data_IF_156804468555
#
_entry.id   IF_156804468555
#
_cell.length_a   1.000
_cell.length_b   1.000
_cell.length_c   1.000
_cell.angle_alpha   90.00
_cell.angle_beta   90.00
_cell.angle_gamma   90.00
#
_symmetry.space_group_name_H-M   'P 1'
#
loop_
_entity.id
_entity.type
_entity.pdbx_description
1 polymer ?
#
# COMPACT_ATOMS: atom_id res chain seq x y z
N UNK A 1 -5.01 65.72 65.36
CA UNK A 1 -4.12 65.83 64.28
C UNK A 1 -3.58 64.03 64.85
N UNK A 2 -4.31 62.99 64.36
CA UNK A 2 -3.52 61.29 64.75
C UNK A 2 -2.64 61.61 63.50
N UNK A 3 -1.06 61.53 63.79
CA UNK A 3 -0.07 61.04 62.85
C UNK A 3 0.20 59.21 62.92
N UNK A 4 -0.06 58.71 61.69
CA UNK A 4 0.58 57.92 61.90
C UNK A 4 1.52 57.55 61.97
N UNK A 5 1.42 56.45 63.01
CA UNK A 5 3.22 56.17 63.79
C UNK A 5 3.47 54.93 63.30
N UNK A 6 4.27 55.11 62.06
CA UNK A 6 4.74 53.27 61.55
C UNK A 6 5.19 52.49 62.48
N UNK A 7 4.43 51.17 62.05
CA UNK A 7 4.50 49.83 63.33
C UNK A 7 6.26 49.65 63.23
N UNK A 8 7.24 49.92 61.87
CA UNK A 8 8.56 49.42 62.14
C UNK A 8 9.57 51.16 61.40
N UNK A 9 10.18 51.50 62.21
CA UNK A 9 11.00 52.49 61.41
C UNK A 9 12.04 51.90 60.42
N UNK A 10 12.34 53.30 59.44
CA UNK A 10 12.97 52.68 58.19
C UNK A 10 13.84 52.27 58.47
N UNK A 11 14.95 52.17 60.33
CA UNK A 11 15.99 51.03 60.23
C UNK A 11 15.48 49.79 60.14
N UNK A 12 14.74 48.99 60.56
CA UNK A 12 14.58 47.80 60.81
C UNK A 12 14.23 47.48 59.16
N UNK A 13 13.65 47.91 58.16
CA UNK A 13 13.92 47.49 57.10
C UNK A 13 15.26 47.71 56.34
N UNK A 14 16.19 48.12 56.37
CA UNK A 14 17.09 48.22 56.28
C UNK A 14 17.84 46.85 57.00
N UNK A 15 17.63 46.83 58.10
CA UNK A 15 18.07 45.60 58.76
C UNK A 15 17.93 44.58 58.35
N UNK A 16 16.68 44.54 57.51
CA UNK A 16 16.27 43.20 57.16
C UNK A 16 16.79 42.78 56.22
N UNK A 17 16.83 43.89 55.10
CA UNK A 17 17.31 44.11 53.94
C UNK A 17 18.81 43.24 53.78
N UNK A 18 20.04 43.74 54.55
CA UNK A 18 21.09 43.61 54.79
C UNK A 18 21.13 42.12 55.64
N UNK A 19 20.01 41.73 56.21
CA UNK A 19 20.50 40.05 56.77
C UNK A 19 20.03 39.23 55.88
N UNK A 20 18.98 39.79 54.90
CA UNK A 20 18.26 38.79 53.58
C UNK A 20 19.64 38.73 52.93
N UNK A 21 20.26 39.95 52.37
CA UNK A 21 21.50 39.74 51.44
C UNK A 21 22.26 39.04 52.15
N UNK A 22 23.02 39.30 53.50
CA UNK A 22 23.81 38.32 53.95
C UNK A 22 23.44 36.84 53.95
N UNK A 23 22.47 35.76 54.03
CA UNK A 23 21.69 35.10 54.21
C UNK A 23 21.99 34.77 51.97
N UNK A 24 21.81 35.18 51.55
CA UNK A 24 21.68 35.50 50.09
C UNK A 24 23.07 34.94 49.74
N UNK A 25 24.68 36.03 49.97
CA UNK A 25 25.97 35.52 50.28
C UNK A 25 26.15 34.44 50.85
N UNK A 26 25.57 34.16 51.80
CA UNK A 26 26.08 32.97 52.88
C UNK A 26 25.17 31.79 51.88
N UNK A 27 24.51 31.88 51.62
CA UNK A 27 24.19 30.67 50.62
C UNK A 27 24.58 30.57 49.73
N UNK A 28 25.12 31.31 48.50
CA UNK A 28 26.19 31.41 47.28
C UNK A 28 26.90 31.12 48.04
N UNK A 29 27.81 31.39 49.18
CA UNK A 29 29.00 30.62 49.18
C UNK A 29 28.92 29.62 49.84
N UNK A 30 27.69 29.03 50.72
CA UNK A 30 28.12 27.49 50.75
C UNK A 30 27.50 26.74 49.21
N UNK A 31 27.12 27.00 48.45
CA UNK A 31 26.65 26.42 46.93
C UNK A 31 28.42 26.44 46.77
N UNK A 32 29.22 27.81 46.77
CA UNK A 32 30.67 27.72 46.19
C UNK A 32 31.60 26.76 47.02
N UNK A 33 31.42 26.88 48.44
CA UNK A 33 31.76 25.64 49.05
C UNK A 33 31.69 24.50 48.88
N UNK A 34 30.67 23.74 48.38
CA UNK A 34 30.19 22.38 48.10
C UNK A 34 30.74 22.33 46.61
N UNK A 35 31.16 23.26 45.82
CA UNK A 35 32.04 23.19 44.49
C UNK A 35 33.41 22.99 44.53
N UNK A 36 34.07 23.38 45.71
CA UNK A 36 35.75 23.45 46.14
C UNK A 36 35.64 22.14 46.36
N UNK A 37 34.86 21.25 47.45
CA UNK A 37 35.21 20.08 47.65
C UNK A 37 34.52 19.36 46.04
N UNK A 38 35.25 18.62 45.76
CA UNK A 38 34.80 17.82 44.46
C UNK A 38 33.35 16.99 45.24
N UNK A 39 32.43 17.10 45.01
CA UNK A 39 31.05 16.82 44.06
C UNK A 39 31.87 16.08 43.86
N UNK A 40 31.85 14.93 44.00
CA UNK A 40 32.28 13.60 42.75
C UNK A 40 30.50 13.24 42.24
N UNK A 41 30.62 13.97 41.12
CA UNK A 41 29.44 14.26 40.18
C UNK A 41 28.76 12.81 40.39
N UNK A 42 27.41 12.66 41.55
CA UNK A 42 27.07 11.57 41.61
C UNK A 42 27.15 10.32 40.39
N UNK A 43 27.17 9.69 39.93
CA UNK A 43 27.07 9.26 38.72
C UNK A 43 25.66 8.95 38.60
N UNK A 44 24.61 9.92 37.59
CA UNK A 44 23.47 9.66 37.56
C UNK A 44 23.33 7.80 37.56
N UNK A 45 22.79 7.07 38.27
CA UNK A 45 22.49 5.88 38.32
C UNK A 45 22.69 5.23 37.23
N UNK A 46 23.47 4.20 36.92
CA UNK A 46 23.70 3.77 35.72
C UNK A 46 22.73 2.88 35.26
N UNK A 47 21.99 3.06 33.93
CA UNK A 47 20.94 2.28 33.82
C UNK A 47 21.31 1.32 33.72
N UNK A 48 20.20 -0.01 34.59
CA UNK A 48 20.79 -1.19 34.48
C UNK A 48 20.87 -1.72 33.22
N UNK A 49 21.50 -2.80 32.78
CA UNK A 49 21.32 -3.59 31.22
C UNK A 49 20.44 -4.20 31.32
N UNK A 50 19.93 -3.96 30.27
CA UNK A 50 18.43 -4.61 29.55
C UNK A 50 18.22 -5.71 29.46
N UNK A 51 17.88 -6.66 29.84
CA UNK A 51 17.54 -8.01 29.31
C UNK A 51 16.24 -7.80 28.22
N UNK A 52 16.39 -9.07 27.01
CA UNK A 52 15.64 -9.25 26.27
C UNK A 52 13.94 -9.24 26.35
N UNK A 53 13.89 -9.59 27.94
CA UNK A 53 12.48 -9.73 28.53
C UNK A 53 12.19 -8.37 28.78
N UNK A 54 12.95 -7.66 28.98
CA UNK A 54 12.90 -6.10 29.42
C UNK A 54 12.12 -5.38 28.43
N UNK A 55 12.80 -5.68 26.87
CA UNK A 55 12.31 -4.96 25.95
C UNK A 55 11.18 -5.46 25.35
N UNK A 56 10.73 -6.56 25.47
CA UNK A 56 9.37 -7.14 25.13
C UNK A 56 8.59 -6.90 25.82
N UNK A 57 8.82 -6.87 27.19
CA UNK A 57 7.40 -5.98 28.02
C UNK A 57 7.45 -4.82 28.06
N UNK A 58 8.20 -3.62 27.33
CA UNK A 58 8.28 -2.39 27.21
C UNK A 58 7.71 -2.59 25.70
N UNK A 59 7.98 -3.35 24.77
CA UNK A 59 6.64 -3.17 23.12
C UNK A 59 5.74 -3.57 23.47
N UNK A 60 5.18 -4.58 24.61
CA UNK A 60 3.93 -5.14 25.09
C UNK A 60 2.92 -4.10 25.98
N UNK A 61 3.94 -3.38 26.06
CA UNK A 61 3.01 -2.07 27.21
C UNK A 61 3.21 -1.10 26.16
N UNK A 62 3.70 -0.54 25.22
CA UNK A 62 3.58 0.45 24.16
C UNK A 62 2.41 0.31 23.50
N UNK A 63 2.75 -1.05 22.97
CA UNK A 63 1.57 -1.72 22.30
C UNK A 63 0.16 -1.59 22.50
N UNK A 64 -0.19 -1.90 24.34
CA UNK A 64 -1.57 -2.02 24.76
C UNK A 64 -1.74 -0.39 24.98
N UNK A 65 -1.17 0.19 25.08
CA UNK A 65 -1.01 1.76 25.56
C UNK A 65 -1.15 2.81 24.20
N UNK A 66 -0.76 2.27 23.08
CA UNK A 66 -1.19 2.70 22.11
C UNK A 66 -2.65 2.92 21.28
N UNK A 67 -3.07 1.35 21.74
CA UNK A 67 -4.05 0.68 21.54
C UNK A 67 -5.42 1.14 22.27
N UNK A 68 -5.39 0.88 23.03
CA UNK A 68 -6.28 1.40 24.48
C UNK A 68 -6.48 2.88 24.51
N UNK A 69 -5.73 3.51 24.34
CA UNK A 69 -5.15 4.84 24.17
C UNK A 69 -6.49 5.55 22.63
N UNK A 70 -6.24 4.37 21.73
CA UNK A 70 -7.52 4.90 20.74
C UNK A 70 -9.08 4.50 20.79
N UNK A 71 -8.72 3.29 21.13
CA UNK A 71 -10.33 2.73 21.65
C UNK A 71 -11.10 3.65 22.82
N UNK A 72 -9.96 4.14 23.98
CA UNK A 72 -10.96 5.06 24.73
C UNK A 72 -11.27 6.48 24.40
N UNK A 73 -10.85 7.18 23.32
CA UNK A 73 -11.35 8.07 22.06
C UNK A 73 -12.57 7.74 21.17
N UNK A 74 -13.16 7.40 21.99
CA UNK A 74 -14.80 6.97 21.36
C UNK A 74 -15.82 7.74 20.32
N UNK A 75 -15.68 8.78 20.31
CA UNK A 75 -15.44 9.79 19.66
C UNK A 75 -14.57 10.26 18.50
N UNK A 76 -13.66 10.03 18.61
CA UNK A 76 -12.40 9.68 17.23
C UNK A 76 -12.46 8.53 16.70
N UNK A 77 -12.56 7.75 17.47
CA UNK A 77 -12.78 6.23 16.93
C UNK A 77 -14.23 5.96 15.90
N UNK A 78 -15.88 6.33 17.09
CA UNK A 78 -16.36 6.67 16.01
C UNK A 78 -16.29 7.84 14.80
N UNK A 79 -15.86 8.42 14.86
CA UNK A 79 -15.82 9.74 13.42
C UNK A 79 -14.92 8.74 12.29
N UNK A 80 -13.97 8.07 13.05
CA UNK A 80 -12.52 7.60 11.98
C UNK A 80 -13.21 6.42 11.13
N UNK A 81 -14.42 5.50 11.92
CA UNK A 81 -14.48 4.42 11.64
C UNK A 81 -15.87 4.51 10.74
N UNK A 82 -16.49 5.38 11.27
CA UNK A 82 -17.88 5.79 9.83
C UNK A 82 -17.31 6.30 8.62
N UNK A 83 -16.11 7.14 8.98
CA UNK A 83 -15.16 7.86 7.37
C UNK A 83 -15.40 6.46 6.27
N UNK A 84 -15.00 5.46 6.99
CA UNK A 84 -15.08 4.57 5.47
C UNK A 84 -16.32 3.84 4.70
N UNK A 85 -17.22 3.72 6.00
CA UNK A 85 -18.43 3.02 5.28
C UNK A 85 -19.28 3.83 4.39
N UNK A 86 -19.22 5.54 5.08
CA UNK A 86 -19.80 6.54 4.61
C UNK A 86 -19.38 6.62 3.15
N UNK A 87 -17.71 6.72 2.89
CA UNK A 87 -17.17 6.78 1.52
C UNK A 87 -17.68 5.72 0.95
N UNK A 88 -17.37 4.95 1.20
CA UNK A 88 -17.60 3.16 0.51
C UNK A 88 -19.34 3.33 -0.05
N UNK A 89 -20.28 3.50 0.61
CA UNK A 89 -21.56 4.13 0.03
C UNK A 89 -21.55 4.96 -1.37
N UNK A 90 -21.01 6.07 -0.75
CA UNK A 90 -21.21 7.19 -1.67
C UNK A 90 -20.31 6.81 -2.82
N UNK A 91 -19.26 6.31 -3.16
CA UNK A 91 -18.26 6.07 -4.18
C UNK A 91 -18.91 4.99 -5.33
N UNK A 92 -19.43 3.96 -3.93
CA UNK A 92 -20.28 2.75 -4.86
C UNK A 92 -21.47 2.86 -5.71
N UNK A 93 -22.22 4.04 -5.03
CA UNK A 93 -23.62 4.60 -5.52
C UNK A 93 -23.37 5.33 -6.57
N UNK A 94 -22.25 6.22 -6.55
CA UNK A 94 -22.07 6.81 -7.95
C UNK A 94 -21.28 6.36 -8.78
N UNK A 95 -20.67 5.41 -8.75
CA UNK A 95 -20.14 3.93 -9.31
C UNK A 95 -20.91 3.20 -10.47
N UNK A 96 -22.38 2.78 -9.78
CA UNK A 96 -23.10 1.81 -10.05
C UNK A 96 -24.01 2.89 -10.99
N UNK A 97 -23.11 2.35 -12.55
CA UNK A 97 -23.72 2.95 -13.72
C UNK A 97 -24.04 1.82 -14.31
N UNK A 98 -25.04 1.68 -15.74
CA UNK A 98 -25.10 0.57 -16.71
C UNK A 98 -25.36 0.99 -18.08
N UNK A 99 -25.01 1.24 -18.92
CA UNK A 99 -25.83 1.23 -20.15
C UNK A 99 -27.43 0.95 -20.31
N UNK A 100 -27.19 -0.36 -20.12
CA UNK A 100 -28.44 -1.81 -20.73
C UNK A 100 -29.73 -1.28 -19.57
N UNK A 101 -29.77 -0.35 -18.52
CA UNK A 101 -30.39 0.24 -17.68
C UNK A 101 -30.35 -1.02 -16.49
N UNK A 102 -30.37 -2.34 -17.18
CA UNK A 102 -29.89 -3.25 -15.71
C UNK A 102 -28.36 -3.54 -15.62
N UNK A 103 -27.91 -3.47 -14.45
CA UNK A 103 -27.17 -3.21 -13.76
C UNK A 103 -26.14 -5.04 -13.91
N UNK A 104 -24.85 -4.86 -14.60
CA UNK A 104 -24.14 -6.10 -15.18
C UNK A 104 -22.74 -5.50 -15.00
N UNK A 105 -21.87 -6.54 -14.28
CA UNK A 105 -20.76 -5.97 -13.54
C UNK A 105 -19.74 -6.07 -15.09
N UNK A 106 -19.79 -7.18 -16.12
CA UNK A 106 -19.03 -6.92 -17.04
C UNK A 106 -19.06 -5.88 -17.84
N UNK A 107 -20.28 -4.96 -18.34
CA UNK A 107 -20.16 -3.82 -19.09
C UNK A 107 -20.34 -2.59 -17.85
N UNK A 108 -20.09 -2.60 -17.03
CA UNK A 108 -19.33 -1.73 -15.94
C UNK A 108 -18.53 -0.82 -15.95
N UNK A 109 -18.46 0.24 -16.95
CA UNK A 109 -17.60 1.07 -17.14
C UNK A 109 -16.66 1.91 -16.17
N UNK A 110 -17.30 2.24 -15.24
CA UNK A 110 -16.74 2.73 -14.20
C UNK A 110 -15.32 1.72 -13.12
N UNK A 111 -15.85 0.56 -13.32
CA UNK A 111 -14.78 -0.46 -12.59
C UNK A 111 -13.56 -0.02 -12.08
N UNK A 112 -12.88 0.09 -13.82
CA UNK A 112 -11.21 0.57 -13.44
C UNK A 112 -10.59 2.31 -12.57
N UNK A 113 -12.36 2.51 -12.44
CA UNK A 113 -12.17 4.10 -11.95
C UNK A 113 -12.80 4.02 -10.72
N UNK A 114 -13.48 2.73 -10.11
CA UNK A 114 -13.61 2.41 -8.70
C UNK A 114 -12.37 2.05 -8.20
N UNK A 115 -11.54 0.77 -8.75
CA UNK A 115 -11.02 0.21 -8.30
C UNK A 115 -9.35 1.38 -7.49
N UNK A 116 -9.20 2.48 -8.84
CA UNK A 116 -8.58 3.48 -8.13
C UNK A 116 -8.94 4.10 -7.08
N UNK A 117 -10.25 4.96 -6.77
CA UNK A 117 -10.76 5.36 -5.75
C UNK A 117 -10.38 4.54 -4.63
N UNK A 118 -10.41 3.43 -4.59
CA UNK A 118 -10.28 2.67 -3.60
C UNK A 118 -9.09 2.41 -2.30
N UNK A 119 -8.30 2.80 -3.72
CA UNK A 119 -6.69 2.97 -3.49
C UNK A 119 -6.55 4.25 -2.98
N UNK A 120 -6.81 5.12 -3.70
CA UNK A 120 -6.90 6.89 -3.12
C UNK A 120 -7.44 6.64 -1.67
N UNK A 121 -8.65 5.99 -1.20
CA UNK A 121 -9.41 6.11 0.02
C UNK A 121 -8.36 5.63 1.14
N UNK A 122 -7.90 3.89 0.53
CA UNK A 122 -7.12 3.48 1.71
C UNK A 122 -5.57 4.11 2.19
N UNK A 123 -4.83 4.64 1.42
CA UNK A 123 -4.30 5.57 1.45
C UNK A 123 -4.42 7.16 2.15
N UNK A 124 -5.54 7.84 1.82
CA UNK A 124 -6.07 8.91 2.48
C UNK A 124 -6.63 8.29 3.73
N UNK A 125 -7.12 7.45 4.31
CA UNK A 125 -7.54 6.73 5.81
C UNK A 125 -6.04 6.18 6.48
N UNK A 126 -4.84 6.25 5.88
CA UNK A 126 -3.70 5.84 6.61
C UNK A 126 -3.17 7.44 6.44
N UNK A 127 -3.06 7.76 5.85
CA UNK A 127 -2.63 9.46 5.93
C UNK A 127 -3.22 9.99 7.39
N UNK A 128 -4.56 10.36 7.67
CA UNK A 128 -5.37 10.92 8.28
C UNK A 128 -5.29 10.38 9.64
N UNK A 129 -5.59 9.32 9.84
CA UNK A 129 -5.30 8.53 11.25
C UNK A 129 -3.85 8.60 11.55
N UNK A 130 -2.90 8.56 11.01
CA UNK A 130 -1.86 8.62 11.80
C UNK A 130 -0.56 10.08 11.73
N UNK A 131 -1.50 11.21 10.99
CA UNK A 131 -0.78 12.40 11.14
C UNK A 131 -1.02 13.23 11.84
N UNK A 132 -1.66 12.57 13.36
CA UNK A 132 -1.64 13.74 14.69
C UNK A 132 -0.91 12.42 15.42
N UNK A 133 -0.70 11.69 15.63
CA UNK A 133 -0.23 10.11 15.88
C UNK A 133 1.26 10.67 16.90
N UNK A 134 2.12 11.34 16.68
CA UNK A 134 3.41 10.93 17.00
C UNK A 134 3.40 12.64 17.30
N UNK A 135 2.89 13.52 16.98
CA UNK A 135 2.47 15.16 17.78
C UNK A 135 1.74 14.89 19.07
N UNK A 136 0.82 13.96 19.45
CA UNK A 136 -0.03 13.69 20.91
C UNK A 136 0.92 13.15 21.70
N UNK A 137 1.65 12.30 21.17
CA UNK A 137 2.90 11.48 21.78
C UNK A 137 3.77 12.12 22.53
N UNK A 138 3.98 13.77 21.70
CA UNK A 138 5.19 14.51 22.44
C UNK A 138 5.76 14.65 23.58
N UNK A 139 4.74 14.68 24.57
CA UNK A 139 4.87 15.11 25.76
C UNK A 139 4.57 14.10 26.32
N UNK A 140 4.48 13.13 25.95
CA UNK A 140 5.08 11.93 26.66
C UNK A 140 6.61 11.21 26.57
N UNK A 141 6.82 11.44 25.06
CA UNK A 141 7.95 11.24 24.38
C UNK A 141 9.25 11.76 25.19
N UNK A 142 8.96 13.43 25.41
CA UNK A 142 9.72 13.62 25.91
C UNK A 142 10.13 13.41 27.56
N UNK A 143 9.12 12.79 28.18
CA UNK A 143 9.15 12.57 29.58
C UNK A 143 9.63 11.18 29.98
N UNK A 144 9.90 10.43 28.38
CA UNK A 144 10.02 9.13 28.48
C UNK A 144 11.55 9.11 27.80
N UNK A 145 11.69 9.98 27.21
CA UNK A 145 13.12 10.03 26.81
C UNK A 145 14.63 9.57 27.72
N UNK A 146 14.52 10.40 29.17
CA UNK A 146 15.05 10.79 30.11
C UNK A 146 15.41 8.60 30.24
N UNK A 147 14.35 7.57 30.24
CA UNK A 147 14.06 6.60 30.65
C UNK A 147 14.74 5.51 29.44
N UNK A 148 14.97 6.51 28.47
CA UNK A 148 16.19 5.91 27.07
C UNK A 148 15.52 4.40 26.19
N UNK A 149 13.85 5.14 26.63
CA UNK A 149 13.28 4.30 25.28
C UNK A 149 13.60 3.74 24.32
N UNK A 150 13.62 2.12 23.59
CA UNK A 150 14.18 2.34 22.44
C UNK A 150 12.82 2.77 21.12
N UNK A 151 13.64 3.59 20.00
CA UNK A 151 12.15 4.13 19.15
C UNK A 151 12.00 3.24 18.78
N UNK A 152 12.46 2.07 18.18
CA UNK A 152 11.77 1.00 16.87
C UNK A 152 11.08 0.62 17.54
N UNK A 153 10.80 0.55 18.90
CA UNK A 153 9.56 -0.44 19.41
C UNK A 153 8.42 0.66 19.44
N UNK A 154 8.91 2.25 19.60
CA UNK A 154 7.41 2.64 19.77
C UNK A 154 6.58 2.94 18.27
N UNK A 155 7.72 2.98 17.15
CA UNK A 155 7.29 2.86 16.11
C UNK A 155 6.51 1.77 15.41
N UNK A 156 7.10 0.32 15.72
CA UNK A 156 6.41 -0.92 15.74
C UNK A 156 5.12 -1.02 16.75
N UNK A 157 5.02 -0.74 17.41
CA UNK A 157 4.08 -0.38 18.84
C UNK A 157 2.83 0.15 17.95
N UNK A 158 3.31 1.78 17.46
CA UNK A 158 2.24 1.98 16.73
C UNK A 158 1.54 2.10 15.73
N UNK A 159 2.57 1.72 14.77
CA UNK A 159 2.24 0.80 13.17
C UNK A 159 1.65 -0.43 13.23
N UNK A 160 1.65 -0.96 14.61
CA UNK A 160 1.24 -2.43 14.55
C UNK A 160 -0.60 -1.97 14.87
N UNK A 161 -0.32 -0.80 15.99
CA UNK A 161 -1.87 -0.16 16.35
C UNK A 161 -2.64 0.19 15.37
N UNK A 162 -2.03 0.79 14.62
CA UNK A 162 -2.72 1.96 13.68
C UNK A 162 -2.96 0.84 12.23
N UNK A 163 -2.42 0.08 12.04
CA UNK A 163 -2.32 -0.89 11.02
C UNK A 163 -3.68 -1.57 11.37
N UNK A 164 -3.31 -2.24 12.80
CA UNK A 164 -5.10 -3.08 12.79
C UNK A 164 -6.19 -2.31 12.62
N UNK A 165 -6.46 -1.28 13.12
CA UNK A 165 -7.65 0.04 12.78
C UNK A 165 -7.47 0.17 11.29
N UNK A 166 -6.71 0.46 10.33
CA UNK A 166 -6.88 0.09 9.42
C UNK A 166 -7.47 -0.82 8.45
N UNK A 167 -6.87 -1.82 8.82
CA UNK A 167 -7.30 -3.36 8.38
C UNK A 167 -9.02 -3.44 8.58
N UNK A 168 -9.63 -3.35 9.81
CA UNK A 168 -10.93 -2.87 9.76
C UNK A 168 -11.55 -2.08 9.02
N UNK A 169 -10.77 -0.75 8.88
CA UNK A 169 -12.05 0.45 7.88
C UNK A 169 -11.58 -0.11 6.38
N UNK A 170 -10.78 -1.02 6.42
CA UNK A 170 -10.58 -1.71 4.56
C UNK A 170 -11.66 -2.78 4.73
N UNK A 171 -11.76 -3.64 5.38
CA UNK A 171 -12.58 -4.47 5.22
C UNK A 171 -14.06 -3.95 5.10
N UNK A 172 -14.64 -3.22 6.24
CA UNK A 172 -15.75 -2.06 6.07
C UNK A 172 -16.33 -1.94 5.01
N UNK A 173 -14.94 -0.84 4.21
CA UNK A 173 -15.16 -0.43 2.82
C UNK A 173 -15.59 -0.96 1.96
N UNK A 174 -14.79 -2.05 1.77
CA UNK A 174 -14.61 -3.37 0.73
C UNK A 174 -16.16 -4.14 0.80
N UNK A 175 -16.29 -4.51 1.96
CA UNK A 175 -17.92 -5.30 1.97
C UNK A 175 -19.15 -4.45 1.78
N UNK A 176 -18.86 -3.29 1.81
CA UNK A 176 -20.16 -2.43 1.66
C UNK A 176 -19.78 -1.75 -0.42
N UNK A 177 -18.78 -1.70 -0.73
CA UNK A 177 -18.43 -1.18 -1.66
C UNK A 177 -18.84 -2.49 -2.70
N UNK A 178 -17.97 -3.28 -2.96
CA UNK A 178 -17.78 -4.97 -3.36
C UNK A 178 -19.92 -5.34 -3.32
N UNK A 179 -20.48 -5.25 -2.16
CA UNK A 179 -21.85 -5.92 -1.90
C UNK A 179 -22.14 -4.75 -3.28
N UNK A 180 -22.51 -3.58 -3.18
CA UNK A 180 -22.65 -2.71 -4.09
C UNK A 180 -22.62 -2.59 -5.35
N UNK A 181 -21.08 -2.91 -5.81
CA UNK A 181 -20.74 -3.21 -7.11
C UNK A 181 -21.22 -4.60 -7.55
N UNK A 182 -21.60 -5.40 -6.95
CA UNK A 182 -21.60 -6.78 -7.26
C UNK A 182 -20.48 -7.70 -7.65
N UNK A 183 -19.36 -7.02 -6.72
CA UNK A 183 -18.12 -7.81 -7.69
C UNK A 183 -17.46 -9.05 -6.27
N UNK A 184 -17.04 -10.02 -6.97
CA UNK A 184 -17.36 -11.32 -6.44
C UNK A 184 -16.52 -11.90 -6.54
N UNK A 185 -15.86 -12.98 -5.25
CA UNK A 185 -15.18 -13.37 -4.75
C UNK A 185 -13.50 -12.97 -5.14
N UNK A 186 -13.71 -11.62 -5.35
CA UNK A 186 -11.92 -10.52 -5.25
C UNK A 186 -11.97 -10.18 -4.16
N UNK A 187 -12.54 -10.28 -2.68
CA UNK A 187 -12.39 -9.56 -1.78
C UNK A 187 -11.21 -9.54 -1.09
N UNK A 188 -10.15 -10.71 -1.35
CA UNK A 188 -8.76 -10.84 -0.43
C UNK A 188 -8.15 -9.78 -1.15
N UNK A 189 -8.00 -10.06 -2.34
CA UNK A 189 -7.12 -9.53 -3.33
C UNK A 189 -7.58 -7.94 -3.14
N UNK A 190 -8.36 -7.56 -3.60
CA UNK A 190 -8.61 -6.06 -2.99
C UNK A 190 -7.98 -5.90 -2.07
N UNK A 191 -8.61 -6.62 -0.77
CA UNK A 191 -8.10 -6.22 0.88
C UNK A 191 -6.34 -5.95 0.97
N UNK A 192 -5.94 -6.79 0.28
CA UNK A 192 -4.38 -7.04 0.31
C UNK A 192 -4.15 -5.75 -0.03
N UNK A 193 -4.47 -5.26 -1.56
CA UNK A 193 -4.03 -3.96 -1.87
C UNK A 193 -3.99 -2.90 -2.01
N UNK A 194 -5.48 -2.55 -1.47
CA UNK A 194 -5.96 -1.48 -0.02
C UNK A 194 -5.44 -1.47 1.04
N UNK A 195 -4.90 -2.20 1.60
CA UNK A 195 -4.54 -2.32 3.13
C UNK A 195 -2.86 -2.31 2.94
N UNK A 196 -2.14 -2.55 1.62
CA UNK A 196 -0.67 -2.33 2.02
C UNK A 196 -0.45 -0.94 1.42
N UNK A 197 -1.53 -0.24 0.28
CA UNK A 197 -1.63 1.06 -0.12
C UNK A 197 -1.95 1.77 1.38
N UNK A 198 -2.82 1.38 1.98
CA UNK A 198 -2.80 2.22 3.51
C UNK A 198 -1.56 2.09 4.44
N UNK A 199 -1.27 0.69 4.59
CA UNK A 199 -0.08 0.88 5.01
C UNK A 199 0.98 1.75 4.90
N UNK A 200 1.51 2.16 3.84
CA UNK A 200 2.22 2.94 3.04
C UNK A 200 1.73 4.57 3.43
N UNK A 201 0.29 4.95 2.94
CA UNK A 201 -0.50 6.22 4.15
C UNK A 201 0.28 6.18 5.32
N UNK A 202 0.02 5.30 6.34
CA UNK A 202 0.14 5.05 7.88
C UNK A 202 1.91 5.75 7.99
N UNK A 203 2.84 5.04 7.23
CA UNK A 203 4.04 5.49 6.99
C UNK A 203 4.82 6.64 7.10
N UNK A 204 4.29 6.98 5.69
CA UNK A 204 3.96 8.41 5.05
C UNK A 204 3.42 9.60 6.63
N UNK A 205 1.69 9.46 6.94
CA UNK A 205 1.27 10.36 7.61
C UNK A 205 1.98 10.18 9.07
N UNK A 206 2.83 9.23 9.79
CA UNK A 206 3.52 9.48 10.85
C UNK A 206 4.76 9.83 10.93
N UNK A 207 5.59 9.50 10.03
CA UNK A 207 6.48 10.52 9.18
C UNK A 207 6.21 12.02 9.25
N UNK A 208 5.18 12.48 8.53
CA UNK A 208 4.38 14.36 8.48
C UNK A 208 4.25 14.49 10.33
N UNK A 209 3.87 13.27 11.15
CA UNK A 209 3.38 13.68 12.46
C UNK A 209 4.37 14.28 12.77
N UNK A 210 5.36 13.62 12.71
CA UNK A 210 7.11 13.90 13.72
C UNK A 210 8.16 15.05 13.14
N UNK A 211 7.47 15.26 11.69
CA UNK A 211 8.43 16.50 11.18
C UNK A 211 7.40 17.94 11.73
N UNK A 212 6.50 17.74 12.01
CA UNK A 212 5.62 18.89 12.12
C UNK A 212 5.09 19.37 13.23
N UNK A 213 4.63 20.31 14.37
CA UNK A 213 4.71 20.36 15.55
C UNK A 213 2.87 20.87 15.87
N UNK A 214 2.16 21.38 15.21
CA UNK A 214 1.11 21.64 14.89
C UNK A 214 -0.24 21.00 14.09
N UNK A 215 -1.36 20.12 14.95
CA UNK A 215 -2.44 19.22 14.31
C UNK A 215 -2.73 19.65 13.18
N UNK A 216 -2.94 20.74 13.02
CA UNK A 216 -3.53 21.63 11.74
C UNK A 216 -2.81 21.48 10.56
N UNK A 217 -1.69 21.76 10.94
CA UNK A 217 -0.75 21.75 9.94
C UNK A 217 0.02 20.73 9.07
N UNK A 218 -0.61 19.09 9.95
CA UNK A 218 -0.32 17.97 9.46
C UNK A 218 -1.56 17.94 8.30
N UNK A 219 -2.57 17.80 9.33
CA UNK A 219 -3.50 17.97 8.05
C UNK A 219 -3.89 19.12 6.93
N UNK A 220 -3.26 20.38 7.11
CA UNK A 220 -3.08 20.60 5.49
C UNK A 220 -1.98 20.39 4.36
N UNK A 221 -1.09 19.34 5.29
CA UNK A 221 -0.15 18.19 3.99
C UNK A 221 -0.83 17.23 3.69
N UNK A 222 -1.48 16.97 4.09
CA UNK A 222 -2.39 15.42 3.45
C UNK A 222 -2.92 15.61 2.16
N UNK A 223 -3.52 16.82 1.50
CA UNK A 223 -4.14 17.25 0.43
C UNK A 223 -3.00 17.13 -0.50
N UNK A 224 -1.62 18.37 -0.26
CA UNK A 224 -0.46 18.13 -1.09
C UNK A 224 0.06 16.85 -1.34
N UNK A 225 0.08 16.13 -0.41
CA UNK A 225 0.54 14.50 -0.88
C UNK A 225 -0.17 14.12 -1.97
N UNK A 226 -1.91 14.09 -1.10
CA UNK A 226 -2.98 13.18 -1.75
C UNK A 226 -3.03 13.57 -3.61
N UNK A 227 -2.82 15.10 -3.76
CA UNK A 227 -3.59 15.43 -5.34
C UNK A 227 -2.45 15.24 -6.57
N UNK A 228 -0.53 15.37 -5.82
CA UNK A 228 0.35 14.21 -6.77
C UNK A 228 -0.17 12.80 -6.79
N UNK A 229 -0.05 12.43 -6.03
CA UNK A 229 -0.33 11.11 -6.23
C UNK A 229 -2.17 10.56 -6.62
N UNK A 230 -3.25 11.64 -7.09
CA UNK A 230 -4.10 10.99 -7.85
C UNK A 230 -3.76 11.30 -8.94
N UNK A 231 -2.49 12.54 -9.43
CA UNK A 231 -2.76 12.93 -10.70
C UNK A 231 -1.70 11.97 -11.31
N UNK A 232 -0.63 11.81 -10.98
CA UNK A 232 0.66 10.97 -11.23
C UNK A 232 0.02 9.40 -11.24
N UNK A 233 -1.14 8.78 -10.79
CA UNK A 233 -1.45 7.27 -10.58
C UNK A 233 -1.76 6.57 -11.90
N UNK A 234 -2.08 7.49 -13.06
CA UNK A 234 -2.07 6.89 -14.36
C UNK A 234 -3.71 6.45 -14.40
N UNK A 235 -4.26 6.49 -13.35
CA UNK A 235 -5.89 6.48 -13.32
C UNK A 235 -6.72 7.09 -14.03
N UNK A 236 -6.58 8.37 -13.69
CA UNK A 236 -7.55 9.79 -14.08
C UNK A 236 -6.88 10.54 -15.45
N UNK A 237 -5.16 10.53 -15.70
CA UNK A 237 -4.74 10.59 -16.72
C UNK A 237 -3.90 9.55 -17.41
N UNK A 238 -4.16 9.22 -18.02
CA UNK A 238 -3.40 8.07 -18.87
C UNK A 238 -2.06 8.22 -19.33
N UNK A 239 -1.28 7.49 -18.99
CA UNK A 239 0.29 7.63 -19.17
C UNK A 239 0.44 8.20 -21.02
N UNK A 240 -0.38 8.00 -21.84
CA UNK A 240 0.05 7.99 -23.48
C UNK A 240 -0.60 9.44 -23.61
N UNK A 241 -1.36 9.98 -22.63
CA UNK A 241 -1.75 11.63 -22.83
C UNK A 241 -0.94 12.65 -21.90
N UNK A 242 -0.02 12.12 -21.11
CA UNK A 242 1.02 13.06 -20.70
C UNK A 242 1.62 13.49 -21.17
N UNK A 243 1.91 14.37 -20.72
CA UNK A 243 3.24 15.52 -21.26
C UNK A 243 4.60 14.80 -21.27
N UNK A 244 5.39 13.93 -22.20
CA UNK A 244 6.87 13.26 -22.02
C UNK A 244 7.48 14.31 -21.50
N UNK A 245 7.40 15.57 -21.91
CA UNK A 245 8.12 16.65 -21.67
C UNK A 245 8.84 17.08 -19.90
N UNK A 246 7.40 15.76 -19.64
CA UNK A 246 7.59 16.11 -17.63
C UNK A 246 8.72 15.05 -17.19
N UNK A 247 9.67 14.60 -18.18
CA UNK A 247 11.16 13.55 -17.26
C UNK A 247 11.80 14.51 -17.22
N UNK A 248 11.71 14.75 -16.04
CA UNK A 248 12.41 16.15 -15.27
C UNK A 248 14.25 15.28 -15.35
N UNK A 249 13.92 13.84 -15.64
CA UNK A 249 14.98 12.99 -15.75
C UNK A 249 15.84 12.64 -17.12
N UNK A 250 14.67 13.32 -18.31
CA UNK A 250 15.41 13.28 -19.39
C UNK A 250 15.96 14.72 -19.67
N UNK A 251 15.78 15.80 -19.02
CA UNK A 251 15.67 17.17 -18.70
C UNK A 251 17.24 17.45 -18.23
N UNK A 252 17.16 16.40 -16.81
CA UNK A 252 18.57 16.42 -15.85
C UNK A 252 19.93 15.43 -16.90
N UNK A 253 19.42 14.42 -17.63
CA UNK A 253 19.87 13.96 -18.22
C UNK A 253 20.47 14.63 -19.69
N UNK A 254 19.82 15.33 -20.03
CA UNK A 254 20.25 16.35 -21.25
C UNK A 254 20.93 17.27 -21.36
N UNK A 255 20.99 18.07 -19.69
CA UNK A 255 21.77 19.25 -18.62
C UNK A 255 22.78 18.37 -18.34
N UNK A 256 22.88 16.83 -18.52
CA UNK A 256 24.85 16.18 -18.09
C UNK A 256 25.17 15.47 -18.92
N UNK A 257 24.43 15.12 -20.18
CA UNK A 257 25.45 14.86 -21.25
C UNK A 257 25.41 15.13 -22.61
N UNK A 258 26.02 15.15 -23.54
CA UNK A 258 26.13 15.60 -25.07
C UNK A 258 25.05 15.08 -25.73
N UNK A 259 24.11 16.02 -26.37
CA UNK A 259 23.30 15.31 -27.44
C UNK A 259 22.88 13.94 -27.91
N UNK A 260 21.62 13.22 -27.46
CA UNK A 260 21.28 11.86 -28.22
C UNK A 260 19.94 11.99 -28.56
N UNK A 261 19.92 13.14 -29.34
CA UNK A 261 18.42 12.80 -29.62
C UNK A 261 17.73 12.13 -30.42
N UNK A 262 18.53 10.75 -30.35
CA UNK A 262 18.22 9.87 -31.51
C UNK A 262 17.27 8.81 -30.45
N UNK A 263 17.07 8.83 -29.31
CA UNK A 263 15.97 7.82 -28.58
C UNK A 263 14.87 8.43 -28.26
N UNK A 264 14.10 9.61 -28.71
CA UNK A 264 12.80 10.06 -28.58
C UNK A 264 11.80 9.30 -29.54
N UNK A 265 12.25 8.18 -30.01
CA UNK A 265 11.38 7.75 -31.17
C UNK A 265 11.05 6.38 -30.97
N UNK A 266 11.43 6.04 -29.83
CA UNK A 266 10.90 4.12 -29.43
C UNK A 266 10.34 4.15 -28.15
N UNK A 267 9.94 5.18 -27.15
CA UNK A 267 9.20 4.95 -26.01
C UNK A 267 7.74 4.54 -26.15
N UNK A 268 7.23 3.63 -26.01
CA UNK A 268 6.28 2.74 -25.66
C UNK A 268 5.16 3.51 -25.67
N UNK A 269 3.44 3.75 -25.73
CA UNK A 269 2.82 4.64 -25.74
C UNK A 269 2.20 3.98 -23.94
N UNK A 270 2.73 3.09 -24.04
CA UNK A 270 2.44 2.66 -22.14
C UNK A 270 3.64 2.47 -21.08
N UNK A 271 4.76 3.11 -21.83
CA UNK A 271 5.50 3.50 -20.77
C UNK A 271 5.36 4.37 -19.46
N UNK A 272 5.59 3.87 -18.35
CA UNK A 272 5.66 4.87 -17.33
C UNK A 272 6.79 5.55 -17.52
N UNK A 273 6.24 7.11 -16.97
CA UNK A 273 7.21 8.38 -17.14
C UNK A 273 7.80 7.88 -15.92
N UNK A 274 9.39 8.65 -15.26
CA UNK A 274 10.13 8.43 -14.55
C UNK A 274 9.51 9.28 -13.47
N UNK A 275 8.89 10.05 -13.09
CA UNK A 275 8.34 10.86 -12.57
C UNK A 275 7.05 9.95 -11.51
N UNK A 276 6.15 9.68 -12.01
CA UNK A 276 5.38 8.75 -11.93
C UNK A 276 5.46 7.22 -11.22
N UNK A 277 6.88 7.02 -11.33
CA UNK A 277 7.79 5.67 -10.65
C UNK A 277 7.64 6.29 -8.76
N UNK A 278 7.97 7.45 -8.39
CA UNK A 278 7.68 7.58 -7.07
C UNK A 278 6.63 7.63 -5.97
N UNK A 279 5.44 7.53 -7.16
CA UNK A 279 3.91 7.58 -6.37
C UNK A 279 3.17 6.08 -6.10
N UNK A 280 3.34 6.18 -4.84
CA UNK A 280 2.54 4.31 -4.49
C UNK A 280 1.57 4.13 -5.30
N UNK A 281 0.66 5.44 -5.51
CA UNK A 281 -0.65 4.59 -6.08
C UNK A 281 -0.14 4.11 -7.28
N UNK A 282 0.48 4.30 -8.24
CA UNK A 282 0.75 3.83 -9.17
C UNK A 282 1.25 2.45 -9.56
N UNK A 283 1.77 2.14 -8.45
CA UNK A 283 1.94 0.50 -8.13
C UNK A 283 1.32 -0.14 -7.58
N UNK A 284 -0.08 0.48 -6.82
CA UNK A 284 -0.75 -0.46 -6.30
C UNK A 284 -2.44 -0.33 -7.21
N UNK A 285 -2.12 0.57 -8.42
CA UNK A 285 -3.39 0.81 -8.83
C UNK A 285 -3.33 -0.64 -10.69
N UNK A 286 -1.62 -0.60 -10.69
CA UNK A 286 -0.97 -1.48 -11.56
C UNK A 286 -1.79 -2.87 -11.38
N UNK A 287 -1.42 -3.04 -9.81
CA UNK A 287 -1.26 -4.36 -9.42
C UNK A 287 -2.71 -4.33 -9.48
N UNK A 288 -3.69 -3.89 -8.46
CA UNK A 288 -4.97 -4.73 -8.65
C UNK A 288 -5.78 -4.74 -9.82
N UNK A 289 -5.79 -3.91 -11.35
CA UNK A 289 -6.04 -4.22 -12.48
C UNK A 289 -5.56 -5.65 -12.68
N UNK A 290 -4.20 -5.95 -12.54
CA UNK A 290 -4.07 -7.16 -12.88
C UNK A 290 -4.09 -8.35 -12.21
N UNK A 291 -4.41 -7.84 -10.69
CA UNK A 291 -5.22 -8.98 -10.65
C UNK A 291 -7.02 -9.38 -10.63
N UNK A 292 -7.51 -8.17 -11.05
CA UNK A 292 -8.70 -8.47 -11.75
C UNK A 292 -8.77 -9.35 -13.09
N UNK A 293 -7.85 -8.69 -13.70
CA UNK A 293 -8.04 -9.63 -14.99
C UNK A 293 -7.15 -10.92 -14.73
N UNK A 294 -6.33 -11.28 -13.84
CA UNK A 294 -5.65 -12.38 -13.90
C UNK A 294 -6.29 -13.47 -13.17
N UNK A 295 -6.44 -12.90 -11.60
CA UNK A 295 -6.74 -13.91 -10.31
C UNK A 295 -8.74 -14.22 -10.21
N UNK A 296 -9.25 -13.48 -11.03
CA UNK A 296 -11.15 -13.58 -11.14
C UNK A 296 -10.99 -15.16 -11.00
N UNK A 297 -11.93 -16.11 -10.59
CA UNK A 297 -12.43 -17.41 -10.82
C UNK A 297 -12.26 -17.71 -11.73
N UNK A 298 -12.85 -17.12 -12.65
CA UNK A 298 -12.86 -18.00 -14.67
C UNK A 298 -11.40 -17.56 -14.82
N UNK A 299 -10.64 -16.55 -14.88
CA UNK A 299 -9.19 -15.82 -15.43
C UNK A 299 -8.23 -16.90 -14.60
N UNK A 300 -8.86 -17.20 -13.33
CA UNK A 300 -7.64 -18.08 -12.71
C UNK A 300 -7.85 -19.60 -13.40
N UNK A 301 -8.77 -19.98 -13.48
CA UNK A 301 -9.06 -21.59 -14.35
C UNK A 301 -8.71 -21.49 -15.04
N UNK A 302 -8.97 -20.14 -16.33
CA UNK A 302 -8.31 -20.36 -17.68
C UNK A 302 -7.00 -20.39 -17.48
N UNK A 303 -5.77 -19.80 -16.56
CA UNK A 303 -4.78 -19.37 -16.63
C UNK A 303 -4.02 -21.14 -15.88
N UNK A 304 -4.84 -21.51 -15.31
CA UNK A 304 -4.63 -22.83 -14.75
C UNK A 304 -4.74 -24.00 -16.00
N UNK A 305 -6.04 -23.93 -16.75
CA UNK A 305 -5.97 -24.83 -18.14
C UNK A 305 -4.81 -24.12 -18.96
N UNK A 306 -4.44 -23.17 -19.17
CA UNK A 306 -3.73 -22.77 -20.27
C UNK A 306 -2.20 -23.00 -19.97
N UNK A 307 -1.90 -23.18 -18.72
CA UNK A 307 -0.19 -23.43 -18.14
C UNK A 307 -0.43 -25.05 -18.02
N UNK A 308 -1.38 -26.06 -18.09
CA UNK A 308 -1.18 -27.27 -18.90
C UNK A 308 -1.07 -27.72 -19.87
N UNK A 309 -1.96 -26.60 -20.74
CA UNK A 309 -1.65 -26.98 -22.09
C UNK A 309 -0.45 -26.54 -22.50
N UNK A 310 0.97 -25.39 -21.88
CA UNK A 310 1.99 -25.04 -22.40
C UNK A 310 3.04 -26.18 -21.94
N UNK A 311 2.64 -26.97 -20.81
CA UNK A 311 3.25 -27.66 -20.11
C UNK A 311 3.44 -29.24 -21.59
N UNK A 312 1.93 -29.69 -21.96
CA UNK A 312 1.95 -30.38 -22.83
C UNK A 312 2.64 -30.74 -24.10
N UNK A 313 2.87 -29.18 -24.75
CA UNK A 313 2.89 -28.08 -25.95
C UNK A 313 4.47 -28.65 -25.49
N UNK A 314 5.18 -28.21 -24.51
CA UNK A 314 6.62 -28.45 -24.06
C UNK A 314 7.11 -30.03 -24.16
N UNK A 315 6.32 -30.21 -23.74
CA UNK A 315 6.61 -32.06 -23.66
C UNK A 315 6.94 -32.71 -24.87
N UNK A 316 6.06 -32.73 -26.17
CA UNK A 316 5.69 -32.69 -27.54
C UNK A 316 6.60 -31.86 -28.24
N UNK A 317 7.30 -30.36 -27.81
CA UNK A 317 8.25 -29.70 -28.61
C UNK A 317 9.91 -30.56 -28.22
N UNK A 318 10.00 -31.07 -26.92
CA UNK A 318 10.88 -31.55 -26.25
C UNK A 318 11.51 -33.27 -27.36
N UNK A 319 10.49 -33.71 -27.87
CA UNK A 319 10.14 -35.14 -28.77
C UNK A 319 9.95 -36.26 -28.11
N UNK A 320 9.24 -35.70 -26.55
CA UNK A 320 8.54 -37.00 -26.01
C UNK A 320 7.23 -36.94 -26.82
N UNK A 321 6.60 -38.31 -27.22
CA UNK A 321 5.56 -38.91 -27.42
C UNK A 321 4.59 -38.86 -26.21
N UNK A 322 3.56 -38.00 -26.22
CA UNK A 322 2.59 -38.24 -25.33
C UNK A 322 2.04 -39.61 -24.51
N UNK A 323 2.09 -39.36 -23.42
CA UNK A 323 1.50 -41.38 -23.23
C UNK A 323 0.42 -41.00 -23.33
N UNK A 324 -0.61 -42.37 -23.56
CA UNK A 324 -2.05 -42.03 -23.37
C UNK A 324 -3.04 -41.62 -22.32
N UNK A 325 -2.18 -41.18 -21.22
CA UNK A 325 -3.07 -40.38 -20.09
C UNK A 325 -2.68 -38.78 -20.12
N UNK A 326 -1.99 -39.00 -20.76
CA UNK A 326 -1.13 -37.00 -20.82
C UNK A 326 -2.01 -36.68 -22.23
N UNK A 327 -2.33 -37.82 -23.09
CA UNK A 327 -2.89 -37.11 -24.00
C UNK A 327 -4.40 -37.02 -24.05
N UNK A 328 -5.12 -37.93 -23.02
CA UNK A 328 -6.59 -38.14 -22.45
C UNK A 328 -6.22 -36.36 -21.69
N UNK A 329 -5.20 -36.20 -20.82
CA UNK A 329 -5.18 -35.30 -20.04
C UNK A 329 -5.36 -33.52 -20.44
N UNK A 330 -4.38 -33.06 -22.28
CA UNK A 330 -4.76 -32.88 -22.89
C UNK A 330 -5.34 -32.36 -23.73
N UNK A 331 -6.45 -33.81 -23.82
CA UNK A 331 -7.81 -33.43 -24.74
C UNK A 331 -8.85 -32.30 -23.80
N UNK A 332 -8.98 -33.23 -22.43
CA UNK A 332 -9.61 -33.10 -21.02
C UNK A 332 -9.57 -31.58 -21.05
N UNK A 333 -8.25 -31.31 -21.36
CA UNK A 333 -8.08 -29.42 -21.28
C UNK A 333 -8.31 -28.66 -21.62
N UNK A 334 -8.44 -29.23 -23.51
CA UNK A 334 -8.78 -28.18 -23.89
C UNK A 334 -10.43 -28.02 -24.13
N UNK A 335 -10.97 -29.07 -23.77
CA UNK A 335 -12.36 -29.22 -23.76
C UNK A 335 -12.94 -28.36 -22.62
N UNK A 336 -12.13 -28.84 -21.43
CA UNK A 336 -12.51 -27.74 -20.30
C UNK A 336 -12.22 -26.19 -21.00
N UNK A 337 -11.13 -26.12 -21.65
CA UNK A 337 -11.31 -24.23 -22.12
C UNK A 337 -12.46 -24.16 -22.80
N UNK A 338 -12.28 -24.70 -23.58
CA UNK A 338 -13.72 -24.63 -24.67
C UNK A 338 -15.27 -24.03 -23.34
N UNK A 339 -15.84 -25.01 -22.59
CA UNK A 339 -16.70 -25.01 -21.79
C UNK A 339 -16.37 -24.02 -20.81
N UNK A 340 -15.42 -23.27 -20.20
CA UNK A 340 -15.32 -22.38 -19.44
C UNK A 340 -15.40 -21.14 -19.80
N UNK A 341 -15.39 -21.18 -21.37
CA UNK A 341 -15.80 -19.97 -22.09
C UNK A 341 -17.58 -19.75 -22.35
N UNK A 342 -17.65 -20.91 -22.56
CA UNK A 342 -19.49 -20.99 -22.74
C UNK A 342 -20.09 -20.96 -21.41
N UNK A 343 -19.45 -20.99 -19.89
CA UNK A 343 -20.17 -21.53 -18.98
C UNK A 343 -21.08 -20.34 -18.32
N UNK A 344 -22.14 -20.73 -18.15
CA UNK A 344 -23.77 -20.63 -18.30
C UNK A 344 -24.64 -21.23 -16.63
N UNK A 345 -25.21 -20.35 -16.00
CA UNK A 345 -25.42 -21.25 -15.10
C UNK A 345 -27.32 -20.30 -14.41
N UNK A 346 -27.58 -21.01 -13.29
CA UNK A 346 -29.01 -20.40 -12.88
C UNK A 346 -28.85 -19.41 -12.41
N UNK A 347 -27.72 -19.18 -11.08
CA UNK A 347 -27.54 -17.83 -10.29
C UNK A 347 -25.56 -17.67 -10.21
N UNK A 348 -25.69 -17.12 -9.78
CA UNK A 348 -23.92 -16.93 -9.40
C UNK A 348 -23.55 -18.20 -8.39
N UNK A 349 -23.62 -18.72 -7.65
CA UNK A 349 -23.60 -20.36 -6.83
C UNK A 349 -23.05 -21.03 -7.53
N UNK A 350 -24.16 -21.48 -8.75
CA UNK A 350 -24.46 -22.68 -9.59
C UNK A 350 -22.64 -22.34 -10.15
N UNK A 351 -22.63 -21.08 -11.16
CA UNK A 351 -21.85 -20.85 -12.17
C UNK A 351 -20.35 -20.54 -11.14
N UNK A 352 -20.55 -20.00 -9.66
CA UNK A 352 -19.06 -20.87 -8.66
C UNK A 352 -18.76 -22.25 -8.63
N UNK A 353 -19.82 -23.37 -8.37
CA UNK A 353 -19.54 -24.42 -8.00
C UNK A 353 -19.05 -24.50 -9.45
N UNK A 354 -19.73 -24.95 -10.92
CA UNK A 354 -19.33 -25.38 -11.74
C UNK A 354 -17.57 -25.21 -12.11
N UNK A 355 -17.25 -24.08 -11.78
CA UNK A 355 -16.22 -23.35 -11.90
C UNK A 355 -15.06 -24.50 -10.92
N UNK A 356 -15.60 -24.88 -10.25
CA UNK A 356 -14.59 -25.79 -8.75
C UNK A 356 -15.08 -26.87 -8.98
N UNK A 357 -16.16 -27.46 -9.84
CA UNK A 357 -15.83 -28.52 -10.42
C UNK A 357 -14.88 -29.32 -11.80
N UNK A 358 -15.13 -28.05 -12.52
CA UNK A 358 -13.77 -28.35 -13.16
C UNK A 358 -12.79 -28.15 -12.97
N UNK A 359 -12.29 -27.23 -11.93
CA UNK A 359 -10.79 -27.53 -11.22
C UNK A 359 -10.48 -29.15 -10.85
N UNK A 360 -11.26 -29.49 -10.02
CA UNK A 360 -11.48 -30.28 -9.09
C UNK A 360 -11.16 -31.48 -10.14
N UNK A 361 -12.03 -31.73 -11.23
CA UNK A 361 -12.05 -32.61 -12.16
C UNK A 361 -10.99 -32.60 -12.96
N UNK A 362 -10.07 -31.75 -13.40
CA UNK A 362 -8.69 -31.83 -14.06
C UNK A 362 -7.74 -31.68 -13.29
N UNK A 363 -7.90 -31.83 -11.96
CA UNK A 363 -6.89 -32.28 -10.97
C UNK A 363 -6.74 -33.45 -10.94
N UNK A 364 -7.78 -34.46 -10.39
CA UNK A 364 -8.22 -35.67 -10.03
C UNK A 364 -8.11 -36.44 -11.65
N UNK A 365 -8.06 -36.00 -12.81
CA UNK A 365 -8.01 -36.89 -14.06
C UNK A 365 -8.98 -37.14 -14.25
N UNK A 366 -10.58 -36.67 -13.43
CA UNK A 366 -12.15 -37.43 -13.52
C UNK A 366 -12.90 -36.26 -14.49
N UNK A 367 -12.42 -35.53 -15.09
CA UNK A 367 -13.10 -34.15 -15.89
C UNK A 367 -13.89 -34.90 -17.05
N UNK A 368 -15.35 -35.18 -17.06
CA UNK A 368 -15.96 -35.15 -17.86
C UNK A 368 -16.89 -34.11 -18.80
N UNK A 369 -16.43 -33.72 -20.38
CA UNK A 369 -17.09 -32.61 -20.82
C UNK A 369 -18.40 -33.05 -20.91
N UNK A 370 -19.47 -34.19 -20.83
CA UNK A 370 -20.50 -34.25 -21.29
C UNK A 370 -21.50 -33.90 -20.09
N UNK A 371 -21.09 -33.86 -18.46
CA UNK A 371 -22.08 -33.27 -17.50
C UNK A 371 -22.15 -31.53 -17.78
N UNK A 372 -20.84 -30.96 -18.36
CA UNK A 372 -21.38 -29.44 -18.92
C UNK A 372 -21.89 -28.91 -19.98
N UNK A 373 -21.96 -30.04 -21.42
CA UNK A 373 -22.28 -30.19 -22.35
C UNK A 373 -23.63 -30.41 -22.71
N UNK A 374 -24.81 -29.55 -22.05
CA UNK A 374 -26.08 -30.17 -22.24
C UNK A 374 -26.86 -29.59 -21.38
N UNK A 375 -28.27 -28.90 -21.46
CA UNK A 375 -29.42 -28.25 -20.48
C UNK A 375 -28.92 -27.02 -19.92
N UNK A 376 -28.64 -25.90 -21.22
CA UNK A 376 -28.88 -24.71 -20.14
C UNK A 376 -30.26 -24.49 -19.59
N UNK A 377 -30.22 -24.15 -18.46
CA UNK A 377 -31.48 -24.26 -17.60
C UNK A 377 -32.48 -23.55 -18.59
N UNK A 378 -33.99 -24.02 -18.19
CA UNK A 378 -34.87 -23.21 -18.60
C UNK A 378 -35.18 -21.79 -17.90
N UNK A 379 -34.92 -20.65 -18.39
CA UNK A 379 -34.91 -19.56 -17.34
C UNK A 379 -34.16 -18.45 -18.17
N UNK A 380 -34.10 -17.09 -17.51
CA UNK A 380 -32.67 -16.11 -17.33
C UNK A 380 -31.25 -16.80 -16.61
N UNK A 381 -30.69 -17.20 -17.29
CA UNK A 381 -29.26 -18.05 -17.21
C UNK A 381 -28.48 -16.50 -17.18
N UNK A 382 -27.14 -16.98 -16.33
CA UNK A 382 -26.23 -15.34 -15.86
C UNK A 382 -24.66 -16.37 -16.45
N UNK A 383 -24.18 -15.38 -17.51
CA UNK A 383 -22.49 -16.12 -17.75
C UNK A 383 -21.70 -15.89 -16.92
N UNK A 384 -20.96 -16.68 -17.27
CA UNK A 384 -19.05 -16.60 -16.31
C UNK A 384 -18.66 -14.91 -16.40
N UNK A 385 -18.67 -14.67 -17.97
CA UNK A 385 -18.36 -13.62 -18.21
C UNK A 385 -18.83 -12.35 -17.83
N UNK A 386 -20.43 -12.42 -17.48
CA UNK A 386 -21.14 -11.59 -17.17
C UNK A 386 -20.77 -11.13 -15.34
N UNK A 387 -20.49 -12.47 -14.54
CA UNK A 387 -20.49 -12.40 -13.40
C UNK A 387 -18.60 -11.95 -13.00
N UNK A 388 -17.62 -11.83 -13.63
CA UNK A 388 -16.31 -11.82 -12.98
C UNK A 388 -15.83 -11.42 -14.08
N UNK A 389 -15.84 -11.19 -15.54
CA UNK A 389 -15.10 -10.55 -16.29
C UNK A 389 -15.66 -9.20 -16.72
N UNK A 390 -14.94 -8.03 -15.94
CA UNK A 390 -15.37 -6.98 -16.82
C UNK A 390 -14.23 -6.39 -17.41
N UNK A 391 -15.30 -6.02 -18.98
CA UNK A 391 -14.69 -5.61 -20.28
C UNK A 391 -13.55 -4.61 -20.04
N UNK A 392 -13.92 -3.44 -19.50
CA UNK A 392 -12.61 -1.98 -19.67
C UNK A 392 -11.33 -2.71 -18.42
N UNK A 393 -11.86 -3.62 -17.84
CA UNK A 393 -10.13 -4.22 -16.85
C UNK A 393 -9.61 -5.22 -17.48
N UNK A 394 -10.10 -5.96 -18.73
CA UNK A 394 -9.32 -6.59 -19.55
C UNK A 394 -9.33 -5.82 -20.60
N UNK A 395 -9.43 -4.98 -21.30
CA UNK A 395 -9.08 -4.18 -22.71
C UNK A 395 -7.66 -3.62 -22.06
N UNK A 396 -8.16 -3.27 -20.86
CA UNK A 396 -6.51 -2.35 -20.49
C UNK A 396 -5.09 -3.44 -20.27
N UNK A 397 -5.51 -4.18 -20.02
CA UNK A 397 -4.73 -5.41 -20.02
C UNK A 397 -4.10 -6.36 -20.73
N UNK A 398 -5.19 -6.27 -21.55
CA UNK A 398 -4.67 -7.44 -22.92
C UNK A 398 -4.06 -6.36 -23.88
N UNK A 399 -4.62 -4.74 -23.77
CA UNK A 399 -3.57 -4.12 -24.70
C UNK A 399 -2.33 -4.05 -24.54
N UNK A 400 -1.86 -3.98 -23.01
CA UNK A 400 -0.67 -3.74 -22.16
C UNK A 400 -0.05 -5.31 -22.55
N UNK A 401 -0.39 -6.35 -22.68
CA UNK A 401 0.06 -7.57 -23.23
C UNK A 401 0.29 -7.89 -25.06
N UNK A 402 -0.77 -6.98 -25.56
CA UNK A 402 -0.23 -6.77 -26.72
C UNK A 402 0.89 -6.18 -27.27
N UNK A 403 0.56 -5.16 -26.44
CA UNK A 403 2.51 -4.04 -26.54
C UNK A 403 3.76 -4.95 -26.24
N UNK A 404 3.01 -5.73 -25.18
CA UNK A 404 4.33 -6.04 -24.32
C UNK A 404 4.91 -7.79 -25.31
N UNK A 405 3.86 -8.32 -25.60
CA UNK A 405 4.26 -9.46 -26.22
C UNK A 405 4.78 -8.88 -28.18
N UNK A 406 4.50 -8.20 -28.70
CA UNK A 406 4.84 -7.63 -29.61
C UNK A 406 6.04 -7.76 -29.96
N UNK A 407 6.05 -9.14 -31.41
CA UNK A 407 7.23 -9.54 -32.01
C UNK A 407 7.97 -8.98 -32.63
N UNK A 408 7.07 -7.61 -33.03
CA UNK A 408 8.27 -7.08 -34.19
C UNK A 408 9.22 -5.89 -33.55
N UNK A 409 9.16 -5.84 -32.52
CA UNK A 409 10.22 -5.08 -31.36
C UNK A 409 11.34 -5.90 -30.97
N UNK A 410 11.09 -7.06 -31.50
CA UNK A 410 12.40 -8.13 -31.55
C UNK A 410 12.92 -8.36 -29.96
N UNK A 411 14.00 -7.33 -29.67
CA UNK A 411 14.80 -8.13 -28.02
C UNK A 411 14.12 -6.36 -27.31
N UNK A 412 14.23 -5.40 -27.78
CA UNK A 412 13.30 -4.07 -27.70
C UNK A 412 12.12 -3.62 -26.94
N UNK A 413 11.81 -4.60 -26.05
CA UNK A 413 10.30 -4.81 -25.52
C UNK A 413 10.16 -3.72 -24.43
N UNK A 414 9.47 -3.27 -24.21
CA UNK A 414 9.76 -1.92 -23.45
C UNK A 414 8.68 -2.76 -22.16
N UNK A 415 8.88 -2.21 -20.92
CA UNK A 415 7.91 -2.57 -19.94
C UNK A 415 7.06 -1.22 -19.28
N UNK A 416 5.76 -2.07 -20.02
CA UNK A 416 4.60 -1.57 -20.02
C UNK A 416 3.89 -1.02 -19.10
N UNK A 417 3.02 -0.31 -18.36
CA UNK A 417 1.98 -0.12 -17.69
C UNK A 417 0.67 -1.27 -17.86
N UNK A 418 0.28 -2.10 -16.48
CA UNK A 418 -0.69 -2.96 -16.82
C UNK A 418 -0.15 -4.53 -17.38
N UNK A 419 0.98 -4.82 -17.72
CA UNK A 419 2.19 -6.21 -18.42
C UNK A 419 1.94 -6.88 -17.23
N UNK A 420 1.73 -8.38 -17.64
CA UNK A 420 1.93 -9.07 -16.16
C UNK A 420 3.31 -9.38 -15.74
N UNK A 421 4.13 -9.22 -16.93
CA UNK A 421 5.60 -9.30 -16.12
C UNK A 421 6.31 -8.05 -16.66
N UNK A 422 7.16 -8.14 -16.18
CA UNK A 422 8.80 -6.86 -15.97
C UNK A 422 9.77 -7.87 -16.24
N UNK A 423 10.50 -7.37 -17.57
CA UNK A 423 11.32 -7.80 -18.54
C UNK A 423 12.61 -6.65 -18.14
N UNK A 424 13.88 -7.39 -17.47
CA UNK A 424 15.29 -6.35 -17.66
C UNK A 424 16.30 -7.29 -18.19
N UNK A 425 16.58 -6.52 -19.15
CA UNK A 425 17.79 -7.05 -19.80
C UNK A 425 18.95 -6.91 -19.38
N UNK A 426 20.35 -7.50 -18.95
CA UNK A 426 21.55 -7.26 -19.09
C UNK A 426 22.36 -7.30 -19.70
N UNK A 427 22.02 -7.89 -20.94
CA UNK A 427 23.19 -8.06 -22.02
C UNK A 427 22.58 -8.16 -23.13
N UNK A 428 22.78 -7.25 -24.62
CA UNK A 428 22.14 -7.57 -25.49
C UNK A 428 22.63 -8.97 -25.66
N UNK A 429 21.93 -10.18 -26.26
CA UNK A 429 22.71 -11.39 -26.66
C UNK A 429 23.21 -11.01 -28.07
N UNK A 430 24.23 -11.18 -28.68
CA UNK A 430 24.36 -11.18 -30.33
C UNK A 430 24.07 -12.82 -30.39
N UNK A 431 23.30 -12.10 -31.75
CA UNK A 431 22.36 -12.86 -32.62
C UNK A 431 22.79 -13.89 -33.56
N UNK A 432 24.42 -13.25 -33.83
CA UNK A 432 25.38 -14.22 -34.89
C UNK A 432 25.69 -15.11 -33.99
N UNK A 433 25.80 -15.47 -32.83
CA UNK A 433 26.33 -16.90 -31.74
C UNK A 433 25.48 -17.50 -31.00
N UNK A 434 24.14 -17.34 -31.50
CA UNK A 434 23.02 -17.86 -30.70
C UNK A 434 23.27 -17.77 -29.32
N UNK A 435 23.57 -16.84 -28.87
CA UNK A 435 23.25 -16.47 -27.39
C UNK A 435 21.96 -15.89 -27.10
N UNK A 436 20.91 -16.83 -26.58
CA UNK A 436 19.81 -15.68 -26.04
C UNK A 436 19.87 -14.57 -24.93
N UNK A 437 19.83 -13.59 -25.14
CA UNK A 437 20.12 -12.62 -23.97
C UNK A 437 19.42 -12.45 -22.50
N UNK A 438 20.17 -12.88 -21.97
CA UNK A 438 20.39 -13.12 -20.50
C UNK A 438 19.07 -12.43 -19.93
N UNK A 439 17.66 -12.19 -19.27
CA UNK A 439 16.67 -11.11 -19.28
C UNK A 439 16.45 -11.87 -17.55
N UNK A 440 16.12 -11.12 -17.15
CA UNK A 440 15.38 -11.53 -15.61
C UNK A 440 13.94 -11.07 -15.89
N UNK A 441 12.52 -11.73 -15.80
CA UNK A 441 11.72 -11.55 -15.62
C UNK A 441 11.01 -11.57 -14.18
N UNK A 442 10.34 -10.78 -14.03
CA UNK A 442 9.73 -10.42 -12.80
C UNK A 442 8.08 -10.55 -12.39
N UNK A 443 7.62 -11.37 -12.14
CA UNK A 443 6.29 -11.22 -12.16
C UNK A 443 5.59 -9.81 -11.74
N UNK A 444 4.87 -8.61 -12.67
CA UNK A 444 4.30 -7.35 -12.01
C UNK A 444 3.74 -7.44 -10.60
N UNK A 445 2.84 -8.32 -10.28
CA UNK A 445 2.58 -8.44 -8.94
C UNK A 445 3.51 -8.32 -7.64
N UNK A 446 3.84 -9.30 -8.05
CA UNK A 446 5.40 -9.25 -6.81
C UNK A 446 5.94 -8.23 -6.85
N UNK A 447 6.63 -8.08 -8.26
CA UNK A 447 7.28 -6.77 -8.00
C UNK A 447 6.86 -5.50 -7.46
N UNK A 448 4.94 -4.93 -7.68
CA UNK A 448 4.36 -3.89 -7.04
C UNK A 448 4.45 -4.20 -5.35
N UNK A 449 4.14 -5.29 -5.35
CA UNK A 449 4.20 -5.28 -3.38
C UNK A 449 5.62 -5.21 -3.43
N UNK A 450 6.80 -6.02 -2.97
CA UNK A 450 8.36 -5.73 -2.78
C UNK A 450 8.06 -3.85 -2.74
N UNK A 451 7.92 -3.07 -4.01
CA UNK A 451 8.19 -1.87 -3.97
C UNK A 451 7.06 -1.10 -3.10
N UNK A 452 5.86 -1.41 -2.78
CA UNK A 452 5.18 -1.53 -1.63
C UNK A 452 5.68 -1.25 -0.22
N UNK A 453 5.82 -2.62 0.20
CA UNK A 453 6.98 -2.62 0.91
C UNK A 453 8.11 -1.79 1.74
N UNK A 454 8.38 -1.61 0.36
CA UNK A 454 9.72 -0.56 0.09
C UNK A 454 9.37 0.99 0.56
N UNK A 455 8.49 1.17 -0.07
CA UNK A 455 8.10 2.29 0.40
C UNK A 455 7.44 2.60 1.70
N UNK A 456 6.82 1.12 2.47
CA UNK A 456 6.81 1.80 3.96
C UNK A 456 7.52 1.37 4.50
N UNK A 457 8.78 0.89 4.60
CA UNK A 457 10.05 0.58 5.28
C UNK A 457 11.14 1.79 5.21
N UNK A 458 10.73 2.64 3.82
CA UNK A 458 11.58 3.68 3.64
C UNK A 458 10.51 5.08 4.49
N UNK A 459 9.08 4.79 4.49
CA UNK A 459 8.84 5.93 5.53
C UNK A 459 9.38 5.45 7.00
N UNK A 460 8.84 4.62 7.56
CA UNK A 460 9.38 3.75 9.21
C UNK A 460 10.83 4.24 9.20
N UNK A 461 12.08 4.07 8.33
CA UNK A 461 12.97 4.49 8.62
C UNK A 461 13.50 6.21 8.47
N UNK A 462 12.55 6.69 7.70
CA UNK A 462 12.87 8.31 7.46
C UNK A 462 12.36 8.74 8.92
N UNK A 463 11.30 8.15 9.67
CA UNK A 463 10.36 8.38 10.79
C UNK A 463 11.26 8.24 11.76
N UNK A 464 11.51 7.09 12.15
CA UNK A 464 13.06 6.53 12.93
C UNK A 464 14.10 7.51 13.05
N UNK A 465 14.69 8.03 12.04
CA UNK A 465 15.75 8.80 11.66
C UNK A 465 15.30 9.92 12.21
N UNK A 466 14.27 10.72 12.11
CA UNK A 466 13.43 12.66 12.41
C UNK A 466 13.26 11.86 13.82
N UNK A 467 12.67 11.07 14.98
CA UNK A 467 12.62 10.47 16.45
C UNK A 467 13.70 10.74 16.96
N UNK A 468 14.90 10.27 16.33
CA UNK A 468 15.93 9.37 16.90
C UNK A 468 16.10 11.27 16.91
N UNK A 469 16.53 11.84 16.13
CA UNK A 469 17.18 13.77 16.18
C UNK A 469 16.59 14.03 16.77
N UNK A 470 15.18 13.99 17.04
CA UNK A 470 14.37 15.01 18.10
C UNK A 470 14.74 14.73 19.45
N UNK A 471 15.19 13.28 20.32
CA UNK A 471 15.20 12.78 21.03
C UNK A 471 17.01 13.22 21.53
N UNK A 472 17.86 13.57 20.28
CA UNK A 472 18.58 14.27 20.91
C UNK A 472 19.11 15.42 21.28
N UNK A 473 17.95 16.62 20.53
CA UNK A 473 18.20 17.81 20.62
C UNK A 473 17.96 17.84 22.49
N UNK A 474 18.64 18.54 23.30
CA UNK A 474 18.48 19.05 24.42
C UNK A 474 17.88 19.98 24.54
#
# INVERSE_FOLDING_TARGET
QLMPARRFSPGFWGDRFQTYRLLQEVNLRSLEADSSGTVLLQKTPQRPARTWRDDWTQFTNQFKRAFLSKMRNRANLATTLLEAPALAFLVAVVLRYSEDGAYNFASAFHIPTYLFLTLVIGLFLGLTNSAEEVIRDRTLLERERNHGIRVSFYILSKVLSLGFFALIQCVIYLLIADAILSIRDMFWHNLFWMFTTSFVGIGVGLFISSLVNTPKTALNIIPLIMIPNIILGGALIKYEEMNRGLDLIHSIRRFLGPNQDSAAEKDSKLQVPAICQLMPLRWSYEAIIIAHAERNPVSALINDIESKLDSYKKLNEAGHALSPKEEAGLDAAKDALAIVYGLDGRNADDVRGKIAEIRTGLTTGKFNPAEFMGDSAPGETVTAEQLYLNEKVLDLFNRAEVERRDYRRGADRPNVFFGKEKRWQFSSGDPENGKEPTAFHIPTLVLNAIVLLLFSLLGLVALHTSLKRQMRKV
#
